data_IF_734806538184
#
_entry.id   IF_734806538184
#
_cell.length_a   1.000
_cell.length_b   1.000
_cell.length_c   1.000
_cell.angle_alpha   90.00
_cell.angle_beta   90.00
_cell.angle_gamma   90.00
#
_symmetry.space_group_name_H-M   'P 1'
#
loop_
_entity.id
_entity.type
_entity.pdbx_description
1 polymer ?
#
# COMPACT_ATOMS: atom_id res chain seq x y z
N UNK A 1 -23.61 22.70 0.04
CA UNK A 1 -22.04 22.62 -0.68
C UNK A 1 -22.01 21.60 -0.62
N UNK A 2 -20.51 21.34 -1.67
CA UNK A 2 -19.96 20.42 -2.31
C UNK A 2 -18.73 20.36 -2.06
N UNK A 3 -18.25 19.11 -1.64
CA UNK A 3 -16.60 18.88 -1.52
C UNK A 3 -16.41 18.60 -3.61
N UNK A 4 -15.17 19.15 -3.81
CA UNK A 4 -14.97 19.59 -5.09
C UNK A 4 -13.56 18.96 -5.07
N UNK A 5 -12.70 19.00 -4.22
CA UNK A 5 -11.28 18.46 -4.10
C UNK A 5 -11.00 17.96 -2.78
N UNK A 6 -9.86 17.26 -2.53
CA UNK A 6 -9.68 16.31 -1.22
C UNK A 6 -8.70 16.11 -1.34
N UNK A 7 -7.28 15.66 -0.72
CA UNK A 7 -5.84 15.66 -0.99
C UNK A 7 -5.55 15.30 0.43
N UNK A 8 -4.76 14.39 1.09
CA UNK A 8 -4.31 14.03 2.54
C UNK A 8 -2.41 13.84 2.13
N UNK A 9 -2.31 15.29 3.20
CA UNK A 9 -0.57 15.25 3.28
C UNK A 9 -0.09 14.38 3.72
N UNK A 10 1.03 14.66 3.84
CA UNK A 10 2.60 13.44 4.62
C UNK A 10 1.69 13.22 5.72
N UNK A 11 2.24 12.64 6.72
CA UNK A 11 1.70 12.33 7.87
C UNK A 11 3.14 12.42 8.53
N UNK A 12 3.30 12.95 9.94
CA UNK A 12 4.98 12.97 10.14
C UNK A 12 4.56 12.66 11.94
N UNK A 13 5.72 11.46 11.60
CA UNK A 13 5.43 10.45 13.13
C UNK A 13 6.30 11.25 13.70
N UNK A 14 6.18 11.20 15.28
CA UNK A 14 6.75 11.74 16.78
C UNK A 14 6.79 10.36 17.62
N UNK A 15 8.09 10.14 17.49
CA UNK A 15 8.32 9.30 18.78
C UNK A 15 8.99 10.25 20.32
N UNK A 16 7.95 10.06 21.54
CA UNK A 16 8.73 10.80 22.24
C UNK A 16 10.01 10.12 23.00
N UNK A 17 10.88 10.06 22.80
CA UNK A 17 12.18 9.93 23.42
C UNK A 17 11.58 9.99 24.92
N UNK A 18 10.72 10.18 25.62
CA UNK A 18 10.49 10.00 27.18
C UNK A 18 9.82 8.96 27.26
N UNK A 19 8.80 8.80 26.40
CA UNK A 19 7.72 8.05 26.64
C UNK A 19 8.10 6.95 25.05
N UNK A 20 8.51 5.68 25.43
CA UNK A 20 9.09 4.80 23.95
C UNK A 20 7.72 3.97 23.83
N UNK A 21 6.92 4.12 24.88
CA UNK A 21 5.52 3.54 24.66
C UNK A 21 4.34 4.12 24.05
N UNK A 22 4.54 5.56 23.60
CA UNK A 22 3.69 6.30 22.91
C UNK A 22 4.24 6.84 21.42
N UNK A 23 3.49 6.38 20.32
CA UNK A 23 3.73 7.00 19.17
C UNK A 23 2.60 8.38 19.07
N UNK A 24 3.07 8.92 18.45
CA UNK A 24 2.49 9.89 17.69
C UNK A 24 2.51 10.43 16.04
N UNK A 25 1.20 10.44 15.74
CA UNK A 25 1.48 10.86 13.70
C UNK A 25 0.34 12.27 14.23
N UNK A 26 0.87 12.93 12.98
CA UNK A 26 0.04 14.54 12.61
C UNK A 26 -0.28 14.37 11.09
N UNK A 27 -0.94 14.60 10.83
CA UNK A 27 -1.56 14.84 8.91
C UNK A 27 -2.33 16.01 9.09
N UNK A 28 -2.40 16.28 7.90
CA UNK A 28 -3.19 17.52 7.48
C UNK A 28 -4.11 16.84 5.96
N UNK A 29 -5.59 17.54 5.91
CA UNK A 29 -6.61 16.71 4.68
C UNK A 29 -6.93 18.14 4.43
N UNK A 30 -6.54 18.43 2.91
CA UNK A 30 -7.08 19.69 2.23
C UNK A 30 -8.49 19.66 1.26
N UNK A 31 -9.56 20.05 2.11
CA UNK A 31 -10.60 20.51 0.73
C UNK A 31 -11.12 21.27 0.75
N UNK A 32 -11.40 21.55 -0.87
CA UNK A 32 -11.63 22.41 -1.57
C UNK A 32 -13.58 22.24 -1.11
N UNK A 33 -14.09 22.98 -0.06
CA UNK A 33 -15.72 23.22 0.11
C UNK A 33 -16.22 24.58 -0.35
N UNK A 34 -17.11 24.32 -1.54
CA UNK A 34 -17.38 25.31 -2.17
C UNK A 34 -16.25 26.12 -2.82
N UNK A 35 -16.26 27.13 -2.67
CA UNK A 35 -15.09 27.82 -3.23
C UNK A 35 -14.15 28.83 -2.38
N UNK A 36 -14.12 27.59 -1.22
CA UNK A 36 -12.90 27.52 0.24
C UNK A 36 -12.08 26.63 0.28
N UNK A 37 -11.09 26.69 0.45
CA UNK A 37 -10.17 25.97 0.55
C UNK A 37 -10.02 25.83 2.32
N UNK A 38 -10.13 24.35 3.11
CA UNK A 38 -10.35 24.27 4.22
C UNK A 38 -9.20 22.98 4.65
N UNK A 39 -8.08 23.13 5.76
CA UNK A 39 -7.69 22.24 6.39
C UNK A 39 -7.83 21.62 7.47
N UNK A 40 -7.81 20.79 7.80
CA UNK A 40 -8.11 19.92 8.73
C UNK A 40 -7.20 18.93 9.53
N UNK A 41 -6.21 19.17 10.62
CA UNK A 41 -5.59 18.18 10.95
C UNK A 41 -5.76 17.49 11.53
N UNK A 42 -4.96 16.37 11.80
CA UNK A 42 -5.37 15.08 12.49
C UNK A 42 -4.51 14.52 12.97
N UNK A 43 -4.76 14.21 14.24
CA UNK A 43 -3.73 14.20 15.49
C UNK A 43 -3.95 12.65 16.05
N UNK A 44 -3.12 11.90 15.78
CA UNK A 44 -3.05 10.92 16.26
C UNK A 44 -2.12 10.25 17.32
N UNK A 45 -2.65 9.57 18.05
CA UNK A 45 -1.74 8.96 19.60
C UNK A 45 -2.44 7.56 19.35
N UNK A 46 -1.25 6.80 19.71
CA UNK A 46 -1.09 5.19 19.83
C UNK A 46 -0.48 4.90 21.05
N UNK A 47 -0.82 4.41 22.38
CA UNK A 47 -0.41 4.18 23.80
C UNK A 47 -0.40 2.49 24.01
N UNK A 48 0.73 2.18 24.20
CA UNK A 48 0.74 0.94 25.29
C UNK A 48 0.01 1.04 26.11
N UNK A 49 -1.38 0.09 26.96
CA UNK A 49 -1.37 -0.13 28.00
C UNK A 49 -0.37 -0.82 28.72
N UNK A 50 0.19 -0.41 29.87
CA UNK A 50 1.10 -1.29 30.84
C UNK A 50 -0.09 -1.62 31.81
N UNK A 51 0.45 -2.76 32.58
CA UNK A 51 0.61 -3.45 33.58
C UNK A 51 0.51 -4.91 33.80
N UNK A 52 -0.29 -5.73 32.58
CA UNK A 52 0.05 -6.67 32.95
C UNK A 52 0.48 -7.68 31.73
N UNK A 53 1.44 -8.27 32.44
CA UNK A 53 2.71 -9.04 32.00
C UNK A 53 2.17 -10.46 31.21
N UNK A 54 0.74 -10.70 31.54
CA UNK A 54 0.12 -11.60 30.91
C UNK A 54 -0.69 -11.89 29.79
N UNK A 55 -0.95 -10.61 29.49
CA UNK A 55 -2.23 -10.30 28.19
C UNK A 55 -1.11 -10.08 26.82
N UNK A 56 -1.54 -9.89 25.83
CA UNK A 56 -1.05 -9.65 24.70
C UNK A 56 -0.87 -7.89 24.46
N UNK A 57 0.07 -7.24 24.51
CA UNK A 57 0.02 -5.70 24.49
C UNK A 57 -1.13 -5.06 23.86
N UNK A 58 -1.79 -4.91 24.36
CA UNK A 58 -3.22 -3.79 23.93
C UNK A 58 -3.13 -2.37 24.02
N UNK A 59 -3.01 -2.09 22.76
CA UNK A 59 -3.00 -0.63 21.95
C UNK A 59 -4.16 0.27 21.87
N UNK A 60 -3.65 1.19 22.37
CA UNK A 60 -5.15 2.10 22.68
C UNK A 60 -4.82 3.37 21.51
N UNK A 61 -5.88 3.68 20.77
CA UNK A 61 -5.83 4.38 19.51
C UNK A 61 -6.69 5.98 20.01
N UNK A 62 -6.14 6.92 20.16
CA UNK A 62 -7.04 8.22 20.49
C UNK A 62 -6.42 9.50 18.94
N UNK A 63 -7.87 9.59 18.17
CA UNK A 63 -7.21 10.80 17.34
C UNK A 63 -8.55 11.67 17.13
N UNK A 64 -8.10 13.00 17.21
CA UNK A 64 -8.74 14.10 17.70
C UNK A 64 -8.87 14.63 15.60
N UNK A 65 -9.74 16.23 15.77
CA UNK A 65 -9.16 16.82 14.02
C UNK A 65 -9.81 18.09 14.52
N UNK A 66 -8.94 18.91 14.62
CA UNK A 66 -9.33 20.46 14.21
C UNK A 66 -8.97 21.30 12.93
N UNK A 67 -9.31 22.27 13.20
CA UNK A 67 -9.64 23.08 11.49
C UNK A 67 -7.98 23.74 12.29
N UNK A 68 -7.59 23.61 10.98
CA UNK A 68 -5.98 24.76 11.22
C UNK A 68 -6.52 26.01 10.53
N UNK A 69 -6.77 27.22 11.90
CA UNK A 69 -7.73 28.05 11.96
C UNK A 69 -6.30 29.51 11.14
N UNK A 70 -4.93 29.05 11.02
CA UNK A 70 -4.29 30.40 10.34
C UNK A 70 -4.02 29.93 8.64
N UNK A 71 -4.72 29.06 8.64
CA UNK A 71 -4.95 28.86 7.04
C UNK A 71 -6.27 29.21 6.51
N UNK A 72 -7.15 29.97 7.13
CA UNK A 72 -8.17 30.52 7.05
C UNK A 72 -7.94 32.16 6.26
N UNK A 73 -6.95 31.87 5.17
CA UNK A 73 -6.07 33.08 4.61
C UNK A 73 -7.35 34.40 4.94
N UNK A 74 -6.50 35.30 4.97
CA UNK A 74 -7.32 36.34 5.36
C UNK A 74 -7.45 36.54 3.58
N UNK A 75 -7.03 36.73 2.49
CA UNK A 75 -6.86 37.29 1.36
C UNK A 75 -7.98 35.45 0.69
N UNK A 76 -8.22 34.81 1.29
CA UNK A 76 -9.21 33.84 0.97
C UNK A 76 -10.49 34.33 0.64
N UNK A 77 -10.82 35.82 0.97
CA UNK A 77 -12.37 35.94 0.82
C UNK A 77 -12.59 36.40 -0.83
N UNK A 78 -11.34 36.82 -1.49
CA UNK A 78 -11.36 37.38 -3.05
C UNK A 78 -11.41 36.12 -3.76
N UNK A 79 -10.32 34.95 -3.96
CA UNK A 79 -9.91 33.64 -4.22
C UNK A 79 -10.91 32.67 -4.72
N UNK A 80 -11.28 32.35 -5.19
CA UNK A 80 -12.32 31.06 -6.04
C UNK A 80 -11.35 29.91 -6.30
N UNK A 81 -11.26 29.06 -5.53
CA UNK A 81 -10.71 27.97 -5.11
C UNK A 81 -11.64 26.69 -6.00
N UNK A 82 -11.06 25.95 -7.40
CA UNK A 82 -12.14 24.88 -7.57
C UNK A 82 -11.26 23.90 -8.38
N UNK A 83 -11.06 22.60 -8.49
CA UNK A 83 -10.50 21.21 -8.48
C UNK A 83 -9.38 20.53 -7.88
N UNK A 84 -8.38 19.84 -8.39
CA UNK A 84 -7.55 19.14 -7.78
C UNK A 84 -7.16 19.56 -6.83
N UNK A 85 -6.54 19.10 -5.63
CA UNK A 85 -5.82 19.65 -4.64
C UNK A 85 -4.32 18.34 -4.93
N UNK A 86 -3.22 18.59 -4.47
CA UNK A 86 -2.29 17.92 -4.30
C UNK A 86 -1.49 18.26 -3.19
N UNK A 87 -0.85 17.44 -2.37
CA UNK A 87 0.29 17.80 -0.99
C UNK A 87 1.86 17.28 -2.08
N UNK A 88 2.67 18.18 -1.64
CA UNK A 88 3.94 17.56 -1.98
C UNK A 88 5.13 18.49 -1.04
N UNK A 89 6.12 17.87 -0.68
CA UNK A 89 7.37 18.08 0.11
C UNK A 89 9.01 18.13 -0.86
N UNK A 90 9.52 19.45 -1.04
CA UNK A 90 10.52 19.40 -1.96
C UNK A 90 12.05 18.53 -1.11
N UNK A 91 12.66 18.29 -1.68
CA UNK A 91 13.64 16.96 -1.11
C UNK A 91 14.46 17.85 0.08
N UNK A 92 15.24 18.79 0.01
CA UNK A 92 15.54 19.68 0.74
C UNK A 92 14.92 21.03 1.83
N UNK A 93 13.45 20.81 1.31
CA UNK A 93 12.75 21.71 2.30
C UNK A 93 11.89 20.97 3.67
N UNK A 94 11.89 21.78 4.71
CA UNK A 94 11.37 21.90 5.62
C UNK A 94 10.05 22.37 5.79
N UNK A 95 9.46 22.78 4.65
CA UNK A 95 8.24 23.01 4.19
C UNK A 95 7.39 22.22 3.59
N UNK A 96 5.90 21.99 4.33
CA UNK A 96 5.37 21.43 3.44
C UNK A 96 4.04 22.24 2.46
N UNK A 97 3.88 21.87 1.17
CA UNK A 97 3.02 22.32 0.61
C UNK A 97 2.40 21.77 -0.10
N UNK A 98 1.21 22.77 -0.45
CA UNK A 98 -0.09 22.45 -1.17
C UNK A 98 -0.47 23.18 -2.45
N UNK A 99 -0.43 22.03 -3.74
CA UNK A 99 -0.98 22.86 -4.73
C UNK A 99 -2.13 22.83 -5.01
N UNK A 100 -3.22 23.89 -5.02
CA UNK A 100 -4.45 24.74 -5.08
C UNK A 100 -4.71 24.93 -6.69
N UNK A 101 -5.75 24.68 -7.36
CA UNK A 101 -6.56 25.63 -8.68
C UNK A 101 -7.39 26.47 -8.26
N UNK A 102 -6.80 27.44 -9.01
CA UNK A 102 -7.54 29.00 -9.81
C UNK A 102 -8.19 28.61 -10.63
N UNK A 103 -9.04 29.94 -11.46
CA UNK A 103 -9.97 29.98 -12.70
C UNK A 103 -8.07 30.69 -13.10
N UNK A 104 -7.76 29.76 -14.19
CA UNK A 104 -6.43 30.21 -14.99
C UNK A 104 -5.36 30.23 -14.82
N UNK A 105 -5.02 29.97 -13.20
CA UNK A 105 -3.59 29.38 -12.96
C UNK A 105 -3.50 28.49 -11.57
N UNK A 106 -1.98 27.91 -11.38
CA UNK A 106 -2.08 27.14 -10.38
C UNK A 106 -1.68 28.09 -9.01
N UNK A 107 -2.30 27.91 -7.83
CA UNK A 107 -1.51 28.40 -6.60
C UNK A 107 -0.89 26.94 -5.71
N UNK A 108 0.17 27.31 -4.80
CA UNK A 108 1.23 27.15 -4.01
C UNK A 108 1.31 27.45 -2.87
N UNK A 109 0.53 26.89 -2.03
CA UNK A 109 0.23 27.54 -0.34
C UNK A 109 1.53 26.60 0.37
N UNK A 110 2.76 27.21 0.62
CA UNK A 110 3.66 26.25 1.47
C UNK A 110 3.74 26.93 3.01
N UNK A 111 3.56 25.61 3.77
CA UNK A 111 3.62 25.79 5.36
C UNK A 111 5.13 25.07 5.90
N UNK A 112 5.23 25.91 6.74
CA UNK A 112 6.37 25.97 7.41
C UNK A 112 6.08 24.46 8.32
N UNK A 113 7.29 23.89 8.57
CA UNK A 113 6.77 22.21 9.61
C UNK A 113 6.06 22.65 10.65
N UNK A 114 6.18 23.54 11.44
CA UNK A 114 5.76 23.98 12.87
C UNK A 114 4.54 24.21 12.69
N UNK A 115 4.20 25.21 11.28
CA UNK A 115 2.83 25.76 10.97
C UNK A 115 1.65 23.93 10.87
N UNK A 116 2.37 23.31 9.91
CA UNK A 116 1.78 22.19 9.64
C UNK A 116 1.36 21.24 11.01
N UNK A 117 2.42 21.25 11.44
CA UNK A 117 2.18 20.40 13.09
C UNK A 117 0.99 21.08 13.86
N UNK A 118 0.87 22.66 13.51
CA UNK A 118 -0.12 23.42 14.31
C UNK A 118 0.20 24.28 15.33
N UNK A 119 1.59 24.07 15.28
CA UNK A 119 2.40 25.05 16.94
C UNK A 119 2.57 26.58 16.19
N UNK A 120 1.71 27.22 17.33
CA UNK A 120 1.73 29.14 16.92
C UNK A 120 2.99 29.05 16.89
N UNK A 121 3.24 30.26 15.81
CA UNK A 121 4.97 30.97 15.43
C UNK A 121 4.67 32.72 15.63
N UNK A 122 5.52 33.16 15.97
CA UNK A 122 5.21 34.58 15.81
C UNK A 122 5.76 34.89 14.41
N UNK A 123 6.48 33.82 13.61
CA UNK A 123 7.48 34.21 12.25
C UNK A 123 6.98 33.35 11.42
N UNK A 124 6.29 32.07 11.43
CA UNK A 124 5.81 31.48 10.30
C UNK A 124 5.01 31.88 9.45
N UNK A 125 5.45 32.47 8.63
CA UNK A 125 4.53 33.31 7.64
C UNK A 125 4.26 32.40 6.72
N UNK A 126 2.70 31.61 6.57
CA UNK A 126 2.25 30.45 5.06
C UNK A 126 2.55 31.66 3.96
N UNK A 127 3.61 31.19 3.13
CA UNK A 127 3.92 31.62 1.60
C UNK A 127 2.70 30.96 0.48
N UNK A 128 2.24 32.11 0.04
CA UNK A 128 1.55 31.97 -1.35
C UNK A 128 2.09 32.33 -2.79
N UNK A 129 2.62 31.59 -3.53
CA UNK A 129 2.84 31.77 -5.15
C UNK A 129 1.65 31.30 -6.47
N UNK A 130 1.43 32.61 -7.08
CA UNK A 130 0.99 32.11 -8.03
C UNK A 130 1.44 31.41 -9.39
N UNK A 131 0.93 30.92 -9.85
CA UNK A 131 1.78 30.00 -11.64
C UNK A 131 0.14 30.36 -12.61
N UNK A 132 0.64 31.79 -13.38
CA UNK A 132 -0.61 31.58 -14.33
C UNK A 132 -0.28 31.01 -15.26
N UNK A 133 -1.52 30.00 -16.01
CA UNK A 133 -1.34 29.59 -17.52
C UNK A 133 -1.34 30.78 -18.62
N UNK A 134 -0.88 30.49 -19.21
CA UNK A 134 -0.47 30.99 -21.11
C UNK A 134 -1.13 30.21 -21.71
N UNK A 135 -1.57 30.63 -23.09
CA UNK A 135 -1.81 30.40 -24.11
C UNK A 135 -0.67 30.45 -24.92
N UNK A 136 0.32 29.37 -25.20
CA UNK A 136 1.16 28.97 -26.60
C UNK A 136 0.40 29.65 -27.38
N UNK A 137 1.32 30.99 -28.29
CA UNK A 137 1.20 31.25 -29.60
C UNK A 137 2.32 31.31 -30.32
N UNK A 138 2.69 30.58 -31.46
CA UNK A 138 3.29 30.49 -31.77
C UNK A 138 3.80 31.23 -33.08
N UNK A 139 2.03 32.33 -32.93
CA UNK A 139 2.60 33.38 -33.74
C UNK A 139 3.25 34.37 -33.84
N UNK A 140 4.05 34.50 -33.99
CA UNK A 140 5.12 36.10 -34.32
C UNK A 140 4.66 36.78 -34.90
N UNK A 141 3.92 37.99 -33.87
CA UNK A 141 3.47 39.40 -34.22
C UNK A 141 2.89 39.62 -32.98
N UNK A 142 3.67 40.83 -32.23
CA UNK A 142 3.22 41.39 -30.71
C UNK A 142 2.80 40.29 -29.48
N UNK A 143 3.77 39.75 -28.69
CA UNK A 143 3.79 39.61 -27.02
C UNK A 143 2.84 40.15 -26.68
N UNK A 144 1.37 39.88 -26.64
CA UNK A 144 0.71 39.89 -25.42
C UNK A 144 0.18 38.72 -24.85
N UNK A 145 0.66 38.05 -23.67
CA UNK A 145 1.04 37.20 -23.30
C UNK A 145 -0.55 36.69 -22.74
N UNK A 146 -1.09 36.00 -23.57
CA UNK A 146 -3.13 35.97 -23.17
C UNK A 146 -2.85 34.66 -22.02
N UNK A 147 -3.50 34.97 -21.05
CA UNK A 147 -3.91 33.75 -20.17
C UNK A 147 -5.07 32.82 -20.19
N UNK A 148 -4.13 31.75 -20.35
CA UNK A 148 -5.75 30.67 -20.14
C UNK A 148 -6.09 30.87 -19.44
N UNK A 149 -7.85 30.31 -19.57
CA UNK A 149 -8.62 30.56 -18.31
C UNK A 149 -9.52 29.17 -18.08
N UNK A 150 -8.73 28.26 -18.50
CA UNK A 150 -9.76 26.97 -17.99
C UNK A 150 -9.24 26.38 -17.15
N UNK A 151 -9.90 25.63 -16.72
CA UNK A 151 -10.22 25.16 -15.06
C UNK A 151 -9.40 23.75 -15.37
N UNK A 152 -7.87 23.59 -14.55
CA UNK A 152 -7.29 22.58 -14.24
C UNK A 152 -8.22 21.42 -13.68
N UNK A 153 -8.08 20.25 -14.29
CA UNK A 153 -8.74 19.27 -14.17
C UNK A 153 -8.53 18.24 -13.99
N UNK A 154 -7.00 18.23 -13.86
CA UNK A 154 -5.83 16.83 -12.77
C UNK A 154 -4.89 17.59 -12.55
N UNK A 155 -4.30 16.88 -11.71
CA UNK A 155 -3.09 17.49 -10.76
C UNK A 155 -2.68 15.63 -10.30
N UNK A 156 -1.29 15.94 -10.47
CA UNK A 156 -0.49 14.59 -9.57
C UNK A 156 0.91 15.06 -9.45
N UNK A 157 1.62 14.46 -8.33
CA UNK A 157 2.85 14.86 -7.82
C UNK A 157 4.10 13.87 -8.22
N UNK A 158 4.81 13.33 -9.18
CA UNK A 158 5.55 12.35 -9.89
C UNK A 158 6.86 12.78 -9.16
N UNK A 159 7.05 11.66 -8.06
CA UNK A 159 8.72 11.33 -7.37
C UNK A 159 9.15 10.16 -7.43
N UNK A 160 10.37 10.25 -7.92
CA UNK A 160 11.84 9.11 -7.79
C UNK A 160 12.53 8.93 -6.57
N UNK A 161 12.34 7.81 -6.67
CA UNK A 161 13.05 7.39 -5.06
C UNK A 161 14.49 7.70 -5.16
N UNK A 162 14.76 7.27 -6.64
CA UNK A 162 16.59 7.16 -6.88
C UNK A 162 16.96 8.64 -6.83
N UNK A 163 16.42 9.52 -7.52
CA UNK A 163 16.49 10.95 -8.22
C UNK A 163 16.24 12.24 -6.83
N UNK A 164 15.50 11.69 -5.95
CA UNK A 164 14.75 12.45 -5.01
C UNK A 164 13.92 13.47 -5.60
N UNK A 165 14.15 13.79 -6.98
CA UNK A 165 13.09 14.48 -7.88
C UNK A 165 11.98 14.68 -7.30
N UNK A 166 10.93 15.11 -7.32
CA UNK A 166 10.22 15.34 -7.91
C UNK A 166 9.17 17.02 -8.28
N UNK A 167 7.96 16.51 -8.99
CA UNK A 167 7.95 16.97 -9.65
C UNK A 167 6.17 16.99 -9.82
N UNK A 168 5.92 18.36 -10.43
CA UNK A 168 4.31 18.52 -9.96
C UNK A 168 3.63 18.95 -11.46
N UNK A 169 2.90 17.88 -12.08
CA UNK A 169 2.03 17.91 -13.47
C UNK A 169 1.00 17.93 -13.06
N UNK A 170 0.38 19.27 -13.59
CA UNK A 170 -1.20 19.38 -14.21
C UNK A 170 -1.87 19.37 -15.80
N UNK A 171 -3.28 19.12 -15.81
CA UNK A 171 -3.78 19.29 -17.19
C UNK A 171 -5.25 19.79 -17.01
N UNK A 172 -5.57 20.44 -18.04
CA UNK A 172 -6.78 21.21 -18.21
C UNK A 172 -8.13 20.26 -19.05
N UNK A 173 -9.05 20.65 -18.92
CA UNK A 173 -10.42 20.01 -19.36
C UNK A 173 -10.56 20.59 -20.84
N UNK A 174 -9.43 21.08 -21.44
CA UNK A 174 -8.85 21.73 -23.23
C UNK A 174 -7.47 21.52 -23.71
N UNK A 175 -6.91 20.48 -22.44
CA UNK A 175 -5.44 19.73 -23.12
C UNK A 175 -4.44 20.49 -23.05
N UNK A 176 -4.77 21.90 -22.75
CA UNK A 176 -3.66 22.59 -22.04
C UNK A 176 -2.86 21.85 -20.61
N UNK A 177 -1.29 21.49 -20.74
CA UNK A 177 -0.81 20.99 -20.36
C UNK A 177 0.76 21.32 -19.36
N UNK A 178 0.98 21.74 -18.13
CA UNK A 178 2.05 22.44 -17.51
C UNK A 178 2.83 21.33 -16.38
N UNK A 179 4.05 21.40 -16.58
CA UNK A 179 4.59 20.92 -15.04
C UNK A 179 5.89 21.49 -14.32
N UNK A 180 6.41 21.15 -12.80
CA UNK A 180 6.84 21.86 -12.62
C UNK A 180 7.66 21.56 -11.80
N UNK A 181 9.13 21.31 -11.29
CA UNK A 181 10.24 20.38 -10.78
C UNK A 181 10.16 21.34 -9.33
N UNK A 182 10.16 20.30 -8.04
CA UNK A 182 9.99 20.59 -6.93
C UNK A 182 11.14 20.84 -6.42
N UNK A 183 12.17 21.42 -7.10
CA UNK A 183 13.85 21.62 -6.08
C UNK A 183 13.72 22.46 -5.06
N UNK A 184 13.33 23.60 -5.25
CA UNK A 184 12.90 24.90 -4.10
C UNK A 184 11.91 25.46 -4.80
N UNK A 185 10.95 25.93 -4.08
CA UNK A 185 10.17 26.83 -3.76
C UNK A 185 10.92 28.04 -3.53
N UNK A 186 11.78 28.67 -3.42
CA UNK A 186 12.36 29.64 -2.64
C UNK A 186 12.37 30.44 -3.69
N UNK A 187 12.40 31.86 -3.22
CA UNK A 187 12.35 32.70 -4.22
C UNK A 187 13.73 32.95 -4.64
N UNK A 188 14.88 32.81 -4.42
CA UNK A 188 15.88 33.14 -5.10
C UNK A 188 16.10 32.06 -6.59
N UNK A 189 15.67 31.22 -6.67
CA UNK A 189 15.77 30.17 -7.76
C UNK A 189 14.74 29.79 -9.02
N UNK A 190 13.36 30.22 -8.35
CA UNK A 190 11.98 30.05 -9.32
C UNK A 190 11.93 31.34 -10.08
N UNK A 191 12.09 30.76 -11.59
CA UNK A 191 11.16 31.66 -12.68
C UNK A 191 10.21 32.30 -12.66
N UNK A 192 9.39 31.88 -11.99
CA UNK A 192 7.67 31.83 -12.05
C UNK A 192 6.64 30.70 -13.28
N UNK A 193 7.83 29.84 -13.98
CA UNK A 193 7.17 29.33 -15.61
C UNK A 193 7.25 28.32 -14.79
N UNK A 194 6.14 27.83 -15.84
CA UNK A 194 5.80 25.92 -16.05
C UNK A 194 6.44 25.61 -17.55
N UNK A 195 7.08 24.55 -17.19
CA UNK A 195 7.22 23.54 -18.44
C UNK A 195 6.32 22.66 -19.31
N UNK A 196 6.55 22.59 -20.13
CA UNK A 196 5.51 21.63 -21.33
C UNK A 196 6.20 20.22 -20.37
N UNK A 197 4.70 19.15 -20.05
CA UNK A 197 5.11 17.83 -19.46
C UNK A 197 6.13 16.62 -20.29
N UNK A 198 6.74 15.85 -20.27
CA UNK A 198 7.24 15.30 -21.10
C UNK A 198 6.39 13.70 -22.02
N UNK A 199 5.03 13.49 -21.34
CA UNK A 199 3.56 13.07 -22.13
C UNK A 199 3.40 14.15 -22.50
N UNK A 200 3.40 15.40 -22.92
CA UNK A 200 2.31 16.73 -23.64
C UNK A 200 2.85 15.86 -25.22
N UNK A 201 3.80 15.54 -25.73
CA UNK A 201 4.22 15.52 -27.12
C UNK A 201 3.25 14.00 -27.46
N UNK A 202 3.10 13.22 -26.78
CA UNK A 202 2.50 11.38 -27.02
C UNK A 202 0.63 12.13 -26.97
N UNK A 203 0.30 13.13 -25.86
CA UNK A 203 -1.27 13.36 -26.17
C UNK A 203 -1.30 14.58 -27.22
N UNK A 204 -0.20 15.43 -27.79
CA UNK A 204 -0.55 16.09 -28.75
C UNK A 204 -0.61 15.34 -30.30
N UNK A 205 0.19 14.02 -30.32
CA UNK A 205 0.10 13.18 -31.29
C UNK A 205 -0.91 12.67 -31.47
N UNK A 206 -1.50 12.13 -30.60
CA UNK A 206 -2.64 11.27 -30.51
C UNK A 206 -3.61 12.22 -30.95
N UNK A 207 -4.12 13.49 -30.03
CA UNK A 207 -4.51 14.29 -30.92
C UNK A 207 -4.89 14.88 -32.47
N UNK A 208 -3.48 15.50 -32.95
CA UNK A 208 -3.68 15.70 -34.04
C UNK A 208 -3.69 14.63 -35.04
N UNK A 209 -3.41 13.00 -34.98
CA UNK A 209 -3.62 12.33 -35.61
C UNK A 209 -5.90 11.81 -35.40
N UNK A 210 -6.19 12.15 -34.25
CA UNK A 210 -7.82 12.16 -34.31
C UNK A 210 -8.18 12.94 -34.77
N UNK A 211 -7.55 14.37 -35.22
CA UNK A 211 -7.73 15.32 -36.78
C UNK A 211 -7.85 14.96 -37.73
N UNK A 212 -6.67 14.28 -38.13
CA UNK A 212 -6.25 13.62 -39.51
C UNK A 212 -7.59 12.87 -39.83
N UNK A 213 -7.62 12.10 -39.01
CA UNK A 213 -8.49 10.77 -39.04
C UNK A 213 -10.07 10.84 -38.77
N UNK A 214 -10.37 12.15 -38.71
CA UNK A 214 -11.82 12.87 -38.74
C UNK A 214 -11.85 13.93 -39.73
N UNK A 215 -11.03 14.12 -40.43
CA UNK A 215 -10.82 15.50 -41.52
C UNK A 215 -11.04 16.49 -40.80
N UNK A 216 -10.69 16.86 -39.38
CA UNK A 216 -11.33 18.23 -38.73
C UNK A 216 -10.29 19.55 -38.82
N UNK A 217 -9.83 19.67 -39.47
CA UNK A 217 -8.80 20.67 -40.02
C UNK A 217 -8.11 21.41 -38.48
N UNK A 218 -7.75 20.72 -37.53
CA UNK A 218 -7.17 21.53 -36.25
C UNK A 218 -7.82 21.83 -35.46
N UNK A 219 -9.33 21.29 -36.04
CA UNK A 219 -10.42 21.52 -34.73
C UNK A 219 -10.57 20.61 -33.70
N UNK A 220 -9.64 19.38 -33.47
CA UNK A 220 -9.74 18.64 -32.52
C UNK A 220 -9.25 18.86 -31.17
N UNK A 221 -10.14 18.86 -29.66
CA UNK A 221 -9.84 18.92 -28.67
C UNK A 221 -9.82 17.74 -27.89
N UNK A 222 -8.84 17.74 -27.17
CA UNK A 222 -8.34 16.52 -26.18
C UNK A 222 -8.50 17.22 -24.44
N UNK A 223 -9.55 16.50 -24.05
CA UNK A 223 -9.84 16.72 -22.67
C UNK A 223 -9.01 15.39 -21.77
N UNK A 224 -8.25 16.12 -20.77
CA UNK A 224 -7.69 15.81 -19.79
C UNK A 224 -8.57 15.34 -18.15
N UNK A 225 -8.62 14.32 -18.05
CA UNK A 225 -9.36 14.03 -16.75
C UNK A 225 -9.20 13.22 -15.75
N UNK A 226 -7.81 12.87 -15.72
CA UNK A 226 -7.18 12.34 -14.91
C UNK A 226 -5.69 12.37 -14.63
N UNK A 227 -5.03 12.77 -13.75
CA UNK A 227 -3.07 12.15 -13.70
C UNK A 227 -2.90 11.38 -12.58
N UNK A 228 -2.17 10.04 -12.65
CA UNK A 228 -1.70 9.89 -11.14
C UNK A 228 -0.28 9.28 -11.59
N UNK A 229 0.54 9.63 -10.35
CA UNK A 229 1.93 9.18 -10.37
C UNK A 229 2.34 7.92 -9.58
N UNK A 230 3.29 7.12 -10.22
CA UNK A 230 4.03 6.14 -9.15
C UNK A 230 5.49 5.87 -9.40
N UNK A 231 6.50 6.19 -8.58
CA UNK A 231 7.70 5.35 -8.80
C UNK A 231 8.40 6.03 -10.20
N UNK A 232 8.00 7.50 -10.47
CA UNK A 232 8.89 8.19 -11.80
C UNK A 232 7.86 8.19 -12.78
N UNK A 233 6.83 6.98 -12.86
CA UNK A 233 5.59 7.23 -13.88
C UNK A 233 4.84 7.86 -13.49
N UNK A 234 4.02 8.73 -14.50
CA UNK A 234 2.80 9.01 -14.86
C UNK A 234 1.72 8.61 -15.50
N UNK A 235 0.34 7.94 -15.56
CA UNK A 235 -0.59 8.12 -16.11
C UNK A 235 -1.31 8.81 -16.18
N UNK A 236 -1.69 9.08 -17.27
CA UNK A 236 -2.50 10.83 -18.14
C UNK A 236 -3.66 9.76 -18.39
N UNK A 237 -4.91 9.99 -18.17
CA UNK A 237 -6.52 9.71 -18.81
C UNK A 237 -7.02 10.92 -19.79
N UNK A 238 -7.18 10.95 -20.92
CA UNK A 238 -8.01 12.31 -21.90
C UNK A 238 -8.72 11.28 -22.68
N UNK A 239 -9.64 12.28 -23.24
CA UNK A 239 -10.97 11.68 -24.48
C UNK A 239 -10.14 13.19 -25.60
N UNK A 240 -10.65 12.20 -26.49
CA UNK A 240 -10.54 12.95 -27.96
C UNK A 240 -11.69 13.17 -28.41
N UNK A 241 -12.18 14.39 -28.87
CA UNK A 241 -13.30 14.91 -29.11
C UNK A 241 -12.84 16.23 -30.53
N UNK A 242 -14.09 16.12 -31.32
CA UNK A 242 -14.36 17.38 -32.43
C UNK A 242 -14.53 18.67 -31.61
N UNK A 243 -14.20 19.93 -31.90
CA UNK A 243 -14.30 20.84 -31.48
C UNK A 243 -15.68 21.74 -32.17
N UNK A 244 -15.88 21.88 -33.47
CA UNK A 244 -16.59 22.39 -33.72
C UNK A 244 -17.99 22.33 -34.21
N UNK A 245 -18.67 20.27 -33.97
CA UNK A 245 -19.31 20.01 -34.21
C UNK A 245 -20.16 18.82 -33.24
N UNK A 246 -20.99 18.85 -33.47
CA UNK A 246 -22.28 18.02 -32.74
C UNK A 246 -21.79 16.77 -32.66
N UNK A 247 -20.55 15.61 -31.51
CA UNK A 247 -20.28 14.44 -31.68
C UNK A 247 -21.33 13.68 -30.85
N UNK A 248 -22.23 12.73 -31.68
CA UNK A 248 -23.69 12.08 -31.62
C UNK A 248 -22.59 10.60 -31.14
N UNK A 249 -22.34 10.15 -29.77
CA UNK A 249 -21.82 8.77 -29.39
C UNK A 249 -22.75 8.36 -28.48
N UNK A 250 -22.49 7.04 -28.83
CA UNK A 250 -23.56 6.09 -27.80
C UNK A 250 -22.39 5.65 -26.58
N UNK A 251 -22.85 4.96 -25.61
CA UNK A 251 -21.90 4.57 -24.55
C UNK A 251 -20.71 4.08 -24.89
N UNK A 252 -21.23 2.82 -26.08
CA UNK A 252 -20.63 2.11 -26.25
C UNK A 252 -19.29 2.26 -27.23
N UNK A 253 -19.31 3.83 -27.81
CA UNK A 253 -18.14 4.54 -28.30
C UNK A 253 -17.41 5.65 -27.50
N UNK A 254 -17.76 5.79 -26.79
CA UNK A 254 -16.90 6.53 -25.14
C UNK A 254 -15.08 5.65 -25.12
N UNK A 255 -14.51 6.44 -25.45
CA UNK A 255 -13.14 6.34 -25.06
C UNK A 255 -12.49 6.50 -24.32
N UNK A 256 -12.13 6.40 -23.38
CA UNK A 256 -10.71 7.14 -22.33
C UNK A 256 -9.56 6.14 -22.71
N UNK A 257 -8.59 7.17 -22.98
CA UNK A 257 -7.25 6.73 -23.58
C UNK A 257 -6.01 7.45 -22.66
N UNK A 258 -5.49 6.44 -22.36
CA UNK A 258 -4.65 6.08 -21.16
C UNK A 258 -3.15 6.17 -21.37
N UNK A 259 -2.14 7.32 -20.77
CA UNK A 259 -0.63 6.87 -22.16
C UNK A 259 -0.14 7.22 -20.62
N UNK A 260 1.33 6.18 -20.67
CA UNK A 260 2.10 5.78 -19.68
C UNK A 260 3.60 7.00 -20.03
N UNK A 261 4.34 7.64 -19.57
CA UNK A 261 5.19 8.08 -19.49
C UNK A 261 5.91 8.25 -18.14
N UNK A 262 6.97 8.58 -18.29
CA UNK A 262 8.58 8.77 -17.38
C UNK A 262 7.89 10.37 -16.61
N UNK A 263 7.74 10.97 -15.97
CA UNK A 263 8.20 11.82 -15.08
C UNK A 263 9.11 13.13 -15.39
N UNK A 264 10.59 12.40 -15.83
CA UNK A 264 11.71 12.67 -16.31
C UNK A 264 12.13 12.25 -17.41
N UNK A 265 12.08 13.14 -18.41
CA UNK A 265 12.75 12.38 -19.49
C UNK A 265 14.19 12.00 -19.84
N UNK A 266 14.89 12.47 -18.73
CA UNK A 266 16.75 12.17 -18.15
C UNK A 266 16.79 10.86 -17.36
N UNK A 267 15.70 10.30 -16.78
CA UNK A 267 16.04 8.98 -16.37
C UNK A 267 16.14 7.91 -17.28
N UNK A 268 17.16 7.00 -16.88
CA UNK A 268 17.51 5.86 -17.54
C UNK A 268 15.90 5.20 -17.21
N UNK A 269 16.23 3.99 -18.42
CA UNK A 269 15.24 2.81 -18.46
C UNK A 269 15.34 2.11 -17.66
N UNK A 270 14.60 2.12 -16.14
CA UNK A 270 14.09 1.29 -15.07
C UNK A 270 13.08 1.01 -15.28
N UNK A 271 12.92 -0.68 -14.87
CA UNK A 271 11.60 -1.32 -14.72
C UNK A 271 10.98 -0.98 -13.41
N UNK A 272 9.66 -0.22 -13.14
CA UNK A 272 9.07 0.26 -11.99
C UNK A 272 9.00 -1.18 -11.36
N UNK A 273 8.93 -0.71 -9.79
CA UNK A 273 9.22 -1.64 -9.04
C UNK A 273 7.97 -2.40 -8.51
N UNK A 274 6.54 -2.33 -9.01
CA UNK A 274 5.76 -3.06 -9.22
C UNK A 274 5.58 -3.74 -10.35
N UNK A 275 6.23 -3.45 -11.46
CA UNK A 275 6.89 -4.65 -12.12
C UNK A 275 8.29 -5.67 -11.60
N UNK A 276 8.23 -5.96 -10.11
CA UNK A 276 9.30 -6.35 -9.84
C UNK A 276 9.80 -7.88 -10.22
N UNK A 277 10.90 -8.11 -10.41
CA UNK A 277 11.52 -9.16 -10.55
C UNK A 277 11.43 -9.59 -9.45
N UNK A 278 10.96 -10.94 -9.71
CA UNK A 278 10.85 -12.01 -8.62
C UNK A 278 11.85 -12.00 -7.82
N UNK A 279 12.00 -12.32 -6.67
CA UNK A 279 13.15 -12.48 -5.19
C UNK A 279 13.88 -13.42 -6.23
N UNK A 280 15.09 -13.83 -5.84
CA UNK A 280 15.93 -14.85 -6.05
C UNK A 280 15.61 -15.73 -4.66
N UNK A 281 14.57 -17.01 -5.11
CA UNK A 281 14.10 -17.87 -3.71
C UNK A 281 15.52 -18.73 -3.23
N UNK A 282 16.11 -18.51 -2.46
CA UNK A 282 17.19 -19.07 -1.68
C UNK A 282 16.39 -19.79 -0.69
N UNK A 283 17.33 -20.83 -0.36
CA UNK A 283 16.78 -21.39 0.64
C UNK A 283 16.82 -20.88 2.52
N UNK A 284 17.78 -20.03 2.55
CA UNK A 284 17.73 -18.69 3.25
C UNK A 284 16.53 -17.59 3.49
N UNK A 285 16.19 -17.64 1.73
CA UNK A 285 15.37 -16.24 2.02
C UNK A 285 14.21 -16.71 2.41
N UNK A 286 13.76 -18.36 2.15
CA UNK A 286 12.17 -18.97 2.19
C UNK A 286 12.54 -18.92 3.57
N UNK A 287 13.36 -19.30 4.18
CA UNK A 287 13.42 -19.58 6.08
C UNK A 287 13.18 -18.24 6.46
N UNK A 288 14.02 -17.10 6.22
CA UNK A 288 13.60 -15.84 6.78
C UNK A 288 12.01 -15.19 6.86
N UNK A 289 11.94 -15.43 5.64
CA UNK A 289 9.98 -15.33 4.93
C UNK A 289 9.14 -15.75 6.31
N UNK A 290 9.68 -17.28 6.07
CA UNK A 290 8.83 -18.26 6.55
C UNK A 290 8.71 -17.62 8.50
N UNK A 291 9.90 -17.38 9.10
CA UNK A 291 10.13 -17.28 10.48
C UNK A 291 9.18 -15.92 10.96
N UNK A 292 8.58 -14.86 10.13
CA UNK A 292 7.83 -13.91 10.14
C UNK A 292 6.90 -14.39 10.70
N UNK A 293 6.37 -15.29 9.72
CA UNK A 293 4.70 -15.96 9.91
C UNK A 293 4.94 -16.79 10.93
N UNK A 294 5.87 -17.60 11.39
CA UNK A 294 6.15 -18.20 12.71
C UNK A 294 6.23 -17.47 13.82
N UNK A 295 6.69 -16.25 14.26
CA UNK A 295 7.01 -15.20 15.39
C UNK A 295 5.59 -14.77 15.48
N UNK A 296 4.79 -14.69 14.43
CA UNK A 296 3.37 -14.12 14.71
C UNK A 296 2.66 -15.25 15.13
N UNK A 297 2.25 -16.12 14.59
CA UNK A 297 2.01 -17.47 14.99
C UNK A 297 2.10 -18.02 16.44
N UNK A 298 3.26 -18.05 16.67
CA UNK A 298 3.82 -18.25 18.44
C UNK A 298 3.33 -17.68 18.61
N UNK A 299 3.56 -16.18 18.94
CA UNK A 299 3.68 -14.76 19.85
C UNK A 299 2.11 -14.55 19.91
N UNK A 300 1.34 -14.51 18.66
CA UNK A 300 0.45 -13.59 18.98
C UNK A 300 -1.22 -14.16 18.71
N UNK A 301 -0.96 -15.33 19.27
CA UNK A 301 -1.90 -16.08 18.63
C UNK A 301 -2.48 -16.64 20.52
N UNK A 302 -2.92 -15.62 21.31
CA UNK A 302 -3.57 -15.71 22.67
C UNK A 302 -4.00 -17.63 22.65
N UNK A 303 -3.12 -17.93 23.68
CA UNK A 303 -3.58 -19.30 23.72
C UNK A 303 -5.24 -19.88 23.79
N UNK A 304 -5.67 -20.18 23.14
CA UNK A 304 -7.21 -20.67 23.07
C UNK A 304 -7.48 -21.77 23.04
N UNK A 305 -7.95 -22.25 23.74
CA UNK A 305 -8.27 -24.04 24.02
C UNK A 305 -9.03 -24.28 23.76
N UNK A 306 -10.18 -23.61 23.36
CA UNK A 306 -11.31 -23.80 23.09
C UNK A 306 -11.51 -24.22 21.47
N UNK A 307 -11.19 -23.84 20.44
CA UNK A 307 -10.91 -24.51 19.34
C UNK A 307 -10.01 -25.17 19.11
N UNK A 308 -10.26 -26.90 18.41
CA UNK A 308 -9.29 -27.47 17.97
C UNK A 308 -8.20 -27.39 17.11
N UNK A 309 -8.89 -26.56 15.59
CA UNK A 309 -7.96 -26.28 14.64
C UNK A 309 -6.84 -25.22 15.15
N UNK A 310 -7.10 -24.23 15.91
CA UNK A 310 -6.24 -23.69 16.50
C UNK A 310 -5.07 -24.50 17.02
N UNK A 311 -5.12 -25.01 18.01
CA UNK A 311 -4.31 -26.09 18.71
C UNK A 311 -3.39 -26.72 17.16
N UNK A 312 -3.94 -27.25 16.48
CA UNK A 312 -3.53 -27.85 15.04
C UNK A 312 -2.83 -27.10 14.57
N UNK A 313 -2.89 -25.61 14.58
CA UNK A 313 -2.54 -24.36 13.81
C UNK A 313 -0.89 -24.44 14.27
N UNK A 314 -0.93 -24.25 15.70
CA UNK A 314 0.15 -23.63 16.61
C UNK A 314 1.19 -24.51 16.56
N UNK A 315 0.36 -26.19 16.66
CA UNK A 315 1.42 -27.29 16.77
C UNK A 315 2.06 -27.03 15.22
N UNK A 316 1.44 -27.06 13.85
CA UNK A 316 2.32 -26.96 13.19
C UNK A 316 3.50 -26.37 12.42
N UNK A 317 3.21 -24.90 13.25
CA UNK A 317 3.84 -23.78 13.44
C UNK A 317 5.38 -24.27 14.11
N UNK A 318 5.08 -24.67 15.28
CA UNK A 318 5.75 -25.08 15.73
C UNK A 318 6.34 -26.31 15.56
N UNK A 319 6.67 -27.32 15.39
CA UNK A 319 6.69 -28.18 14.03
C UNK A 319 7.90 -27.73 13.54
N UNK A 320 7.27 -26.42 12.60
CA UNK A 320 7.72 -25.73 10.83
C UNK A 320 9.39 -25.16 11.85
N UNK A 321 8.81 -24.60 13.06
CA UNK A 321 10.04 -23.52 13.19
C UNK A 321 11.27 -24.92 14.03
N UNK A 322 10.82 -26.38 14.86
CA UNK A 322 11.72 -27.06 15.08
C UNK A 322 12.55 -27.87 13.70
N UNK A 323 11.99 -27.49 12.45
CA UNK A 323 12.59 -28.79 11.31
C UNK A 323 13.37 -27.44 10.60
N UNK A 324 12.98 -26.09 10.36
CA UNK A 324 13.50 -25.35 9.54
C UNK A 324 14.15 -23.63 10.27
N UNK A 325 13.53 -23.70 11.28
CA UNK A 325 14.36 -22.26 12.16
C UNK A 325 16.10 -22.28 12.49
N UNK A 326 16.26 -21.52 12.46
CA UNK A 326 18.31 -21.50 13.03
C UNK A 326 17.50 -20.29 13.80
N UNK A 327 16.60 -19.66 13.84
CA UNK A 327 16.56 -18.64 15.37
C UNK A 327 16.26 -19.31 16.27
N UNK A 328 16.83 -19.61 17.37
CA UNK A 328 16.80 -19.88 19.01
C UNK A 328 15.76 -19.33 19.44
N UNK A 329 15.64 -18.21 19.42
CA UNK A 329 14.29 -17.42 20.13
C UNK A 329 13.09 -18.13 19.32
N UNK A 330 12.91 -18.76 18.44
CA UNK A 330 11.75 -19.20 17.35
C UNK A 330 11.84 -20.61 18.08
N UNK A 331 12.71 -21.22 18.27
CA UNK A 331 12.81 -22.32 19.25
C UNK A 331 12.22 -22.49 20.88
N UNK A 332 12.32 -21.58 21.58
CA UNK A 332 11.90 -21.13 22.65
C UNK A 332 10.84 -21.17 22.73
N UNK A 333 10.38 -20.41 21.43
CA UNK A 333 8.70 -20.46 21.76
C UNK A 333 7.98 -21.11 21.33
N UNK A 334 8.38 -22.32 20.59
CA UNK A 334 8.18 -23.37 19.88
C UNK A 334 7.84 -24.83 21.24
N UNK A 335 9.12 -24.07 22.11
CA UNK A 335 8.95 -25.15 22.93
C UNK A 335 8.14 -24.49 24.37
N UNK A 336 7.70 -23.23 24.43
CA UNK A 336 6.67 -22.86 25.55
C UNK A 336 5.03 -23.72 24.68
N UNK A 337 5.33 -23.24 23.27
CA UNK A 337 3.91 -23.88 22.69
C UNK A 337 3.68 -25.47 22.99
N UNK A 338 4.39 -26.55 22.63
CA UNK A 338 4.80 -27.31 23.29
C UNK A 338 4.00 -27.94 25.08
N UNK A 339 4.96 -27.52 25.52
CA UNK A 339 4.50 -27.63 26.72
C UNK A 339 3.16 -26.76 27.43
N UNK A 340 2.45 -25.55 26.63
CA UNK A 340 1.13 -25.73 26.63
C UNK A 340 -0.04 -26.69 26.03
N UNK A 341 0.57 -27.14 24.55
CA UNK A 341 -0.65 -28.04 24.52
C UNK A 341 -0.03 -29.55 24.75
N UNK A 342 0.56 -29.57 26.04
CA UNK A 342 1.10 -31.40 26.60
C UNK A 342 -0.18 -30.91 27.86
N UNK A 343 0.01 -29.56 27.91
CA UNK A 343 -1.10 -29.09 29.56
C UNK A 343 -2.61 -28.83 29.17
N UNK A 344 -2.45 -28.68 28.16
CA UNK A 344 -4.21 -28.02 27.37
C UNK A 344 -5.06 -29.69 27.41
N UNK A 345 -4.03 -30.19 26.25
CA UNK A 345 -4.55 -31.74 25.50
C UNK A 345 -4.06 -33.03 26.08
N UNK A 346 -3.50 -32.95 27.15
CA UNK A 346 -2.92 -33.81 27.91
C UNK A 346 -2.22 -35.27 26.75
N UNK A 347 -1.13 -34.19 25.65
CA UNK A 347 -0.77 -35.47 24.65
C UNK A 347 0.73 -35.68 25.35
N UNK A 348 1.29 -36.28 24.56
CA UNK A 348 2.86 -36.60 25.22
C UNK A 348 3.20 -36.42 24.03
N UNK A 349 4.01 -35.07 24.23
CA UNK A 349 4.78 -34.01 23.29
C UNK A 349 6.45 -34.34 24.01
N UNK A 350 6.98 -35.40 24.36
CA UNK A 350 8.43 -35.04 25.04
C UNK A 350 9.48 -35.30 23.70
N UNK A 351 9.33 -36.12 22.73
CA UNK A 351 9.74 -35.87 21.39
C UNK A 351 10.12 -34.88 21.12
N UNK A 352 9.23 -33.59 20.81
CA UNK A 352 9.42 -32.96 20.26
C UNK A 352 9.95 -31.66 21.18
N UNK A 353 9.46 -31.94 22.41
CA UNK A 353 10.38 -30.87 23.70
C UNK A 353 11.37 -31.20 23.72
N UNK A 354 12.56 -32.20 23.31
CA UNK A 354 13.86 -32.82 23.49
C UNK A 354 14.74 -31.84 22.77
N UNK A 355 13.81 -31.94 20.85
CA UNK A 355 14.11 -31.97 19.71
C UNK A 355 14.51 -30.30 19.70
N UNK A 356 13.60 -29.63 21.10
CA UNK A 356 13.48 -27.83 20.60
C UNK A 356 15.01 -27.66 21.08
N UNK A 357 15.98 -28.52 21.58
CA UNK A 357 17.14 -28.10 22.03
C UNK A 357 18.06 -27.74 21.11
N UNK A 358 17.92 -28.21 19.44
CA UNK A 358 18.92 -27.82 18.39
C UNK A 358 18.03 -27.50 17.41
N UNK A 359 18.56 -27.02 16.31
CA UNK A 359 18.17 -27.03 14.87
C UNK A 359 17.56 -27.99 14.15
N UNK A 360 17.41 -28.16 13.17
CA UNK A 360 17.25 -28.93 12.03
C UNK A 360 16.38 -30.71 12.58
N UNK A 361 15.80 -30.16 13.25
CA UNK A 361 15.68 -31.75 13.90
C UNK A 361 14.50 -32.10 12.35
N UNK A 362 14.18 -33.78 13.30
CA UNK A 362 12.96 -34.13 12.21
C UNK A 362 12.04 -34.92 12.89
N UNK A 363 10.72 -34.84 12.54
CA UNK A 363 9.89 -35.85 13.78
C UNK A 363 9.18 -36.80 13.04
N UNK A 364 9.11 -37.90 13.57
CA UNK A 364 8.65 -39.07 12.54
C UNK A 364 6.91 -39.04 12.53
N UNK A 365 5.84 -39.88 12.13
CA UNK A 365 4.91 -40.08 11.61
C UNK A 365 4.29 -40.59 13.23
N UNK A 366 3.18 -40.07 13.83
CA UNK A 366 2.61 -40.63 14.94
C UNK A 366 2.24 -41.79 14.44
N UNK A 367 2.21 -42.78 15.94
CA UNK A 367 1.55 -44.04 15.50
C UNK A 367 0.19 -44.06 15.52
N UNK A 368 -0.87 -45.08 15.03
CA UNK A 368 -1.91 -44.84 14.98
C UNK A 368 -2.94 -44.57 16.40
N UNK A 369 -2.06 -45.35 17.61
CA UNK A 369 -2.37 -45.26 18.91
C UNK A 369 -2.26 -43.54 19.41
N UNK A 370 -1.17 -43.35 19.05
CA UNK A 370 -0.97 -41.56 19.45
C UNK A 370 -2.24 -40.66 18.88
N UNK A 371 -2.31 -40.84 17.10
CA UNK A 371 -3.61 -40.18 16.66
C UNK A 371 -4.99 -40.75 17.01
N UNK A 372 -5.09 -41.14 17.72
CA UNK A 372 -6.23 -41.93 18.33
C UNK A 372 -6.52 -41.63 19.73
N UNK A 373 -5.62 -41.16 20.75
CA UNK A 373 -5.47 -41.06 22.07
C UNK A 373 -6.00 -39.47 22.70
N UNK A 374 -5.17 -39.03 23.95
CA UNK A 374 -5.20 -38.07 24.39
C UNK A 374 -4.71 -36.96 23.50
N UNK A 375 -5.34 -35.97 22.85
CA UNK A 375 -5.01 -34.90 22.04
C UNK A 375 -4.56 -35.19 20.79
N UNK A 376 -5.03 -36.22 20.21
CA UNK A 376 -4.61 -36.42 18.96
C UNK A 376 -4.83 -35.97 17.61
N UNK A 377 -5.89 -34.75 17.91
CA UNK A 377 -6.32 -33.83 17.00
C UNK A 377 -5.43 -32.93 16.67
N UNK A 378 -4.82 -32.57 17.14
CA UNK A 378 -3.76 -31.63 16.91
C UNK A 378 -2.53 -32.47 16.04
N UNK A 379 -2.77 -33.83 15.69
CA UNK A 379 -1.26 -34.34 14.70
C UNK A 379 -2.51 -34.50 13.67
N UNK A 380 -1.88 -34.00 12.42
CA UNK A 380 -2.09 -34.95 11.22
C UNK A 380 -2.75 -36.22 10.70
N UNK A 381 -3.42 -35.95 10.50
CA UNK A 381 -4.18 -37.73 9.33
C UNK A 381 -3.87 -37.27 8.21
N UNK A 382 -3.57 -38.49 7.57
CA UNK A 382 -3.42 -38.56 6.06
C UNK A 382 -5.12 -38.81 5.58
N UNK A 383 -5.83 -38.15 5.08
CA UNK A 383 -7.43 -38.54 4.04
C UNK A 383 -7.39 -39.72 3.75
N UNK A 384 -6.36 -40.51 2.65
CA UNK A 384 -6.81 -41.46 2.20
C UNK A 384 -6.22 -42.30 2.62
N UNK A 385 -5.51 -42.61 3.66
CA UNK A 385 -4.86 -43.66 4.22
C UNK A 385 -4.91 -43.79 6.06
N UNK A 386 -5.01 -42.65 6.57
CA UNK A 386 -5.56 -42.42 8.19
C UNK A 386 -4.17 -42.43 8.74
N UNK A 387 -2.80 -42.64 8.07
CA UNK A 387 -1.82 -42.70 8.78
C UNK A 387 -1.33 -41.15 8.77
N UNK A 388 -0.75 -41.28 10.20
CA UNK A 388 -0.12 -39.45 10.55
C UNK A 388 1.35 -39.59 9.40
N UNK A 389 1.08 -37.98 9.41
CA UNK A 389 1.92 -37.09 8.46
C UNK A 389 3.42 -36.73 9.54
N UNK A 390 4.53 -36.90 9.06
CA UNK A 390 5.78 -36.62 9.57
C UNK A 390 6.06 -34.92 9.18
N UNK A 391 7.13 -34.56 10.19
CA UNK A 391 7.95 -33.32 10.05
C UNK A 391 9.50 -33.33 9.93
N UNK A 392 9.66 -33.17 8.16
CA UNK A 392 10.67 -33.07 7.83
C UNK A 392 10.67 -32.19 6.79
N UNK A 393 9.77 -31.36 6.23
CA UNK A 393 10.18 -29.69 5.18
C UNK A 393 8.94 -28.96 5.77
N UNK A 394 9.24 -27.72 5.69
CA UNK A 394 8.08 -26.64 5.96
C UNK A 394 7.68 -26.52 4.28
N UNK A 395 7.91 -26.87 2.91
CA UNK A 395 7.33 -27.35 1.66
C UNK A 395 6.57 -28.15 1.62
N UNK A 396 6.92 -29.46 2.26
CA UNK A 396 6.38 -30.71 1.85
C UNK A 396 5.80 -31.85 3.27
N UNK A 397 4.89 -32.44 3.27
CA UNK A 397 4.59 -33.30 3.57
C UNK A 397 4.52 -34.83 3.36
N UNK A 398 4.77 -35.75 4.32
CA UNK A 398 4.56 -37.31 3.99
C UNK A 398 3.76 -37.92 4.98
N UNK A 399 3.01 -38.63 4.39
CA UNK A 399 2.09 -39.68 5.59
C UNK A 399 3.56 -40.91 5.33
N UNK A 400 2.81 -42.00 7.03
CA UNK A 400 3.52 -43.24 6.75
C UNK A 400 3.29 -44.12 5.33
N UNK A 401 2.14 -44.04 5.10
CA UNK A 401 1.42 -44.69 3.85
C UNK A 401 2.62 -44.42 2.46
N UNK A 402 3.07 -43.35 2.36
CA UNK A 402 3.59 -42.70 1.43
C UNK A 402 3.40 -41.72 0.50
N UNK A 403 1.96 -41.30 1.05
CA UNK A 403 1.22 -39.92 -0.17
C UNK A 403 1.83 -39.05 0.48
N UNK A 404 1.99 -38.01 -0.64
CA UNK A 404 2.70 -36.87 -0.83
C UNK A 404 1.82 -35.63 -0.83
N UNK A 405 2.06 -34.91 0.41
CA UNK A 405 1.48 -33.02 0.34
C UNK A 405 2.19 -32.01 -0.32
N UNK A 406 1.53 -31.02 -0.55
CA UNK A 406 2.48 -29.79 -0.22
C UNK A 406 1.56 -29.12 0.85
N UNK A 407 2.62 -28.37 1.88
CA UNK A 407 2.06 -27.72 3.29
C UNK A 407 2.22 -26.22 2.65
N UNK A 408 0.75 -25.90 3.11
CA UNK A 408 0.18 -24.41 3.28
C UNK A 408 1.36 -23.21 3.25
N UNK A 409 1.54 -22.67 2.41
CA UNK A 409 3.57 -21.47 2.76
C UNK A 409 2.65 -20.34 4.05
N UNK A 410 2.37 -20.71 4.72
CA UNK A 410 0.95 -19.61 5.70
C UNK A 410 1.13 -20.74 7.08
N UNK A 411 -0.17 -21.46 6.94
CA UNK A 411 -0.39 -22.43 8.15
C UNK A 411 0.42 -23.44 8.45
N UNK A 412 1.05 -23.82 7.76
CA UNK A 412 2.30 -25.32 7.36
C UNK A 412 1.47 -26.56 7.32
N UNK A 413 0.02 -26.74 7.58
CA UNK A 413 -0.67 -27.92 7.04
C UNK A 413 -0.71 -28.21 6.05
N UNK A 414 -0.94 -29.49 5.70
CA UNK A 414 -0.86 -30.24 4.60
C UNK A 414 -1.92 -30.22 4.26
N UNK A 415 -2.14 -29.57 2.83
CA UNK A 415 -2.89 -29.47 1.86
C UNK A 415 -3.38 -31.17 1.30
N UNK A 416 -4.68 -31.52 1.36
CA UNK A 416 -4.84 -32.97 1.14
C UNK A 416 -6.32 -32.92 -0.06
N UNK A 417 -7.23 -31.88 0.31
CA UNK A 417 -8.41 -32.39 -0.62
C UNK A 417 -7.92 -30.85 -1.96
N UNK A 418 -8.55 -31.35 -3.29
CA UNK A 418 -8.65 -31.09 -4.12
C UNK A 418 -9.22 -29.91 -4.28
N UNK A 419 -9.20 -28.79 -5.20
CA UNK A 419 -9.80 -27.39 -4.71
C UNK A 419 -9.43 -26.00 -3.54
N UNK A 420 -8.86 -26.78 -2.28
CA UNK A 420 -8.94 -25.76 -1.46
C UNK A 420 -7.73 -24.69 -1.20
N UNK A 421 -7.15 -24.39 -2.64
CA UNK A 421 -5.91 -24.35 -2.85
C UNK A 421 -6.24 -22.44 -2.97
N UNK A 422 -5.31 -21.80 -2.50
CA UNK A 422 -5.12 -20.28 -3.44
C UNK A 422 -3.67 -20.14 -4.19
N UNK A 423 -3.35 -19.47 -4.63
CA UNK A 423 -2.16 -19.07 -5.40
C UNK A 423 -1.14 -17.64 -5.64
N UNK A 424 -0.50 -17.60 -5.29
CA UNK A 424 0.49 -16.33 -5.41
C UNK A 424 0.42 -16.46 -7.10
N UNK A 425 -0.42 -14.82 -7.53
CA UNK A 425 -0.62 -14.67 -8.72
C UNK A 425 0.76 -14.57 -9.78
N UNK A 426 1.87 -14.10 -9.00
CA UNK A 426 3.18 -13.43 -9.32
C UNK A 426 4.28 -15.00 -9.61
N UNK A 427 4.20 -15.48 -8.13
CA UNK A 427 5.47 -16.90 -7.69
C UNK A 427 5.01 -17.97 -8.16
N UNK A 428 3.38 -18.32 -8.26
CA UNK A 428 2.81 -19.25 -8.02
C UNK A 428 2.89 -20.26 -6.56
N UNK A 429 3.47 -20.17 -5.99
CA UNK A 429 3.33 -20.27 -4.21
C UNK A 429 1.80 -20.92 -3.70
N UNK A 430 1.94 -21.71 -3.11
CA UNK A 430 0.72 -22.56 -2.97
C UNK A 430 0.50 -22.16 -1.67
N UNK A 431 -0.78 -21.88 -1.27
CA UNK A 431 -1.39 -21.68 0.06
C UNK A 431 -2.88 -22.15 0.13
N UNK A 432 -3.28 -22.45 1.00
CA UNK A 432 -4.57 -22.81 1.91
C UNK A 432 -5.74 -21.41 1.49
N UNK A 433 -6.81 -22.08 0.76
CA UNK A 433 -7.87 -21.02 0.84
C UNK A 433 -9.16 -21.25 1.56
N UNK A 434 -9.10 -20.16 2.63
CA UNK A 434 -10.02 -20.04 3.88
C UNK A 434 -11.54 -20.39 3.56
N UNK A 435 -12.08 -19.53 2.25
CA UNK A 435 -13.11 -19.67 1.79
C UNK A 435 -13.62 -20.79 1.39
N UNK A 436 -12.87 -21.15 0.86
CA UNK A 436 -13.05 -23.01 0.48
C UNK A 436 -13.16 -24.24 1.16
N UNK A 437 -12.04 -23.51 2.39
CA UNK A 437 -12.43 -24.78 3.79
C UNK A 437 -13.28 -24.65 5.02
N UNK A 438 -13.73 -23.01 5.06
CA UNK A 438 -14.95 -22.97 5.74
C UNK A 438 -16.39 -23.71 4.94
N UNK A 439 -16.73 -24.11 3.86
CA UNK A 439 -17.67 -24.83 2.97
C UNK A 439 -17.41 -26.45 3.36
N UNK A 440 -16.18 -26.74 3.55
CA UNK A 440 -15.97 -28.07 3.79
C UNK A 440 -15.94 -28.68 5.44
N UNK A 441 -15.31 -27.93 6.35
CA UNK A 441 -15.38 -28.20 7.61
C UNK A 441 -15.81 -26.89 8.59
N UNK A 442 -16.53 -26.17 8.44
CA UNK A 442 -17.80 -24.96 8.89
C UNK A 442 -16.82 -24.17 9.58
N UNK A 443 -16.86 -23.23 10.17
CA UNK A 443 -16.65 -21.70 10.42
C UNK A 443 -15.57 -22.03 11.34
N UNK A 444 -15.35 -22.96 12.23
CA UNK A 444 -14.05 -23.30 13.34
C UNK A 444 -12.87 -23.30 13.08
N UNK A 445 -12.18 -23.83 11.83
CA UNK A 445 -10.95 -23.53 11.09
C UNK A 445 -10.66 -22.37 10.29
N UNK A 446 -12.00 -21.91 9.60
CA UNK A 446 -11.81 -20.38 8.97
C UNK A 446 -11.53 -19.37 9.84
N UNK A 447 -12.28 -19.47 11.25
CA UNK A 447 -11.79 -18.22 12.62
C UNK A 447 -10.53 -18.50 12.80
N UNK A 448 -10.01 -20.09 12.80
CA UNK A 448 -8.71 -19.82 13.45
C UNK A 448 -7.67 -19.44 11.98
N UNK A 449 -7.92 -19.38 10.95
CA UNK A 449 -7.18 -19.35 9.77
C UNK A 449 -7.35 -17.75 9.60
N UNK A 450 -8.68 -17.29 9.34
CA UNK A 450 -8.58 -15.64 9.05
C UNK A 450 -7.71 -14.79 10.17
N UNK A 451 -7.34 -15.23 11.03
CA UNK A 451 -6.59 -14.38 11.87
C UNK A 451 -5.09 -14.05 10.75
N UNK A 452 -4.27 -15.33 10.62
CA UNK A 452 -3.68 -15.68 9.71
C UNK A 452 -3.79 -14.23 8.36
N UNK A 453 -4.99 -15.07 7.41
CA UNK A 453 -5.31 -14.87 6.23
C UNK A 453 -5.06 -12.65 6.09
N UNK A 454 -5.91 -12.37 7.26
CA UNK A 454 -5.69 -10.73 7.04
C UNK A 454 -5.10 -10.02 7.85
N UNK A 455 -3.95 -10.83 8.08
CA UNK A 455 -1.92 -10.23 8.56
C UNK A 455 -1.58 -10.47 7.75
N UNK A 456 -1.33 -11.51 6.76
CA UNK A 456 -0.95 -11.84 5.55
C UNK A 456 -1.33 -12.06 4.27
N UNK A 457 -2.05 -10.85 4.39
CA UNK A 457 -3.17 -10.72 2.85
C UNK A 457 -2.47 -10.92 1.51
N UNK A 458 -1.23 -11.15 1.20
CA UNK A 458 -0.12 -11.12 0.32
C UNK A 458 0.93 -12.65 0.92
N UNK A 459 1.35 -12.70 -0.80
CA UNK A 459 2.73 -13.97 -0.80
C UNK A 459 3.76 -13.05 0.35
N UNK A 460 3.84 -13.92 1.08
CA UNK A 460 4.77 -13.87 2.20
C UNK A 460 6.35 -14.09 1.55
N UNK A 461 6.67 -14.75 0.41
CA UNK A 461 7.81 -14.72 -0.48
C UNK A 461 7.90 -13.61 -1.13
N UNK A 462 6.94 -12.61 -2.22
CA UNK A 462 6.95 -11.71 -3.52
C UNK A 462 6.32 -10.73 -3.00
N UNK A 463 5.45 -10.75 -2.50
CA UNK A 463 4.12 -10.00 -1.97
C UNK A 463 3.14 -9.28 -2.98
N UNK A 464 3.09 -10.62 -3.49
CA UNK A 464 2.06 -11.08 -4.73
C UNK A 464 0.57 -11.22 -4.32
N UNK A 465 -0.58 -10.48 -4.73
CA UNK A 465 -2.04 -10.65 -4.32
C UNK A 465 -2.14 -12.10 -4.64
N UNK A 466 -3.29 -12.92 -3.83
CA UNK A 466 -3.46 -14.39 -4.18
C UNK A 466 -4.77 -14.52 -5.38
N UNK A 467 -5.03 -15.66 -6.13
CA UNK A 467 -6.21 -15.80 -6.88
C UNK A 467 -6.28 -17.42 -6.71
N UNK A 468 -7.66 -17.47 -6.35
CA UNK A 468 -8.26 -18.59 -6.50
C UNK A 468 -8.33 -19.50 -7.62
#
# INVERSE_FOLDING_TARGET
>A
MRISGLSCGPWLLKQDEMAPDVYHAIGNAAATYGTKLKLVRLDVSLRRDGEDLEAPSRWNLQATASENPDLSIKDAGERIYRGPLEWFQAAESEEISLAVTTVGALMVVSLPRAVYEGKETSSGKIQTREYPLFENTDAAIGKTEARHWEAISAMTVASDDESKLSSLHLGTSGGHAAAKELIEFTDAHDDGLLSPPPWKAQFDDMRERFDIDHDLGGLAIGRIWGLAAYDGLIAVAFTLHPGDMIEYRTGSQERTIIVFSRANPHQEPHTPSFLRELPVFTSDFLRFRREVVLRFTLRSLDHDDRNPWYQKLVYAAACCALVESQDESLLLQARKVFEWLATATGVDLTEELTKCSSPGNKLESKSAEQLNGAGGHIFEKCDICQAGVAWYSAQEAQCAGGHLFVRCNLSYISIQEPGVSKFCSDCGTEYLNEDALAQIHGTELQSAYEKLSNVFDTCIYCGGKFRA
#
